data_IF_028088828896
#
_entry.id   IF_028088828896
#
_cell.length_a   1.000
_cell.length_b   1.000
_cell.length_c   1.000
_cell.angle_alpha   90.00
_cell.angle_beta   90.00
_cell.angle_gamma   90.00
#
_symmetry.space_group_name_H-M   'P 1'
#
loop_
_entity.id
_entity.type
_entity.pdbx_description
1 polymer ?
#
# COMPACT_ATOMS: atom_id res chain seq x y z
N UNK A 1 58.86 -24.38 110.22
CA UNK A 1 57.20 -24.38 110.95
C UNK A 1 56.41 -24.45 109.60
N UNK A 2 55.86 -25.42 109.33
CA UNK A 2 55.00 -25.51 108.29
C UNK A 2 53.23 -25.15 109.16
N UNK A 3 52.90 -24.26 107.85
CA UNK A 3 51.50 -23.92 108.09
C UNK A 3 50.34 -24.16 107.18
N UNK A 4 49.90 -25.35 107.35
CA UNK A 4 48.39 -25.58 106.64
C UNK A 4 47.87 -25.33 106.22
N UNK A 5 47.04 -24.06 105.11
CA UNK A 5 45.64 -23.67 105.05
C UNK A 5 44.53 -24.48 104.46
N UNK A 6 43.85 -24.98 105.16
CA UNK A 6 42.59 -25.69 104.49
C UNK A 6 41.80 -24.79 103.75
N UNK A 7 41.43 -25.00 102.01
CA UNK A 7 40.71 -24.06 101.16
C UNK A 7 39.18 -24.54 101.58
N UNK A 8 38.33 -23.82 101.85
CA UNK A 8 37.19 -23.88 102.30
C UNK A 8 36.50 -23.68 101.01
N UNK A 9 35.90 -24.89 100.20
CA UNK A 9 35.47 -24.79 98.81
C UNK A 9 33.42 -24.27 98.66
N UNK A 10 33.19 -23.02 98.61
CA UNK A 10 31.92 -22.35 98.85
C UNK A 10 31.51 -22.67 97.43
N UNK A 11 30.29 -23.67 98.42
CA UNK A 11 29.08 -23.83 96.71
C UNK A 11 28.61 -22.86 96.43
N UNK A 12 28.58 -21.46 96.77
CA UNK A 12 27.60 -20.78 96.88
C UNK A 12 27.59 -19.83 95.27
N UNK A 13 28.81 -20.13 94.79
CA UNK A 13 29.89 -19.00 93.32
C UNK A 13 28.70 -20.13 91.99
N UNK A 14 28.74 -21.69 92.33
CA UNK A 14 28.33 -22.23 91.22
C UNK A 14 26.55 -22.21 90.76
N UNK A 15 25.92 -21.68 91.84
CA UNK A 15 24.28 -21.49 91.76
C UNK A 15 24.19 -20.12 91.17
N UNK A 16 25.18 -19.28 91.29
CA UNK A 16 25.08 -17.70 91.03
C UNK A 16 25.54 -17.82 89.01
N UNK A 17 26.14 -18.56 88.76
CA UNK A 17 26.51 -18.90 87.33
C UNK A 17 25.91 -19.54 86.77
N UNK A 18 25.40 -20.62 87.00
CA UNK A 18 24.07 -21.32 86.41
C UNK A 18 22.71 -20.27 85.88
N UNK A 19 22.37 -19.44 87.44
CA UNK A 19 21.45 -18.79 86.68
C UNK A 19 21.63 -17.51 85.95
N UNK A 20 22.89 -16.89 86.24
CA UNK A 20 23.09 -16.61 84.75
C UNK A 20 23.40 -16.89 83.47
N UNK A 21 23.54 -18.13 83.02
CA UNK A 21 23.62 -18.89 82.19
C UNK A 21 22.31 -19.44 81.87
N UNK A 22 21.21 -19.57 82.63
CA UNK A 22 20.04 -19.65 82.11
C UNK A 22 18.90 -18.20 81.87
N UNK A 23 19.58 -17.17 82.40
CA UNK A 23 19.36 -15.92 82.05
C UNK A 23 19.39 -15.07 80.69
N UNK A 24 20.71 -15.58 80.30
CA UNK A 24 21.62 -15.60 78.66
C UNK A 24 20.67 -16.88 78.26
N UNK A 25 20.66 -17.75 78.51
CA UNK A 25 20.13 -18.61 77.75
C UNK A 25 18.40 -18.04 77.15
N UNK A 26 17.68 -17.97 78.36
CA UNK A 26 16.29 -17.77 77.95
C UNK A 26 16.04 -15.85 77.21
N UNK A 27 17.10 -14.90 77.42
CA UNK A 27 17.22 -13.72 76.99
C UNK A 27 17.84 -14.66 75.19
N UNK A 28 18.50 -15.34 74.96
CA UNK A 28 18.97 -15.53 73.51
C UNK A 28 17.76 -16.75 73.00
N UNK A 29 17.19 -17.06 74.17
CA UNK A 29 16.16 -17.69 72.91
C UNK A 29 14.73 -16.57 72.97
N UNK A 30 15.04 -15.28 73.33
CA UNK A 30 13.51 -14.44 73.02
C UNK A 30 14.03 -13.23 72.18
N UNK A 31 15.54 -13.38 72.30
CA UNK A 31 15.83 -12.85 70.98
C UNK A 31 15.89 -13.49 69.46
N UNK A 32 15.57 -14.61 69.51
CA UNK A 32 15.55 -15.10 68.45
C UNK A 32 13.87 -16.10 67.96
N UNK A 33 13.20 -15.36 69.04
CA UNK A 33 11.58 -15.61 68.39
C UNK A 33 11.58 -14.22 67.59
N UNK A 34 11.52 -14.43 66.20
CA UNK A 34 10.93 -13.56 65.08
C UNK A 34 8.95 -13.26 65.28
N UNK A 35 9.21 -12.33 65.61
CA UNK A 35 7.18 -12.33 66.05
C UNK A 35 6.98 -12.23 64.43
N UNK A 36 6.26 -12.83 64.21
CA UNK A 36 5.66 -13.66 63.17
C UNK A 36 4.40 -12.46 62.87
N UNK A 37 4.25 -11.58 62.39
CA UNK A 37 3.02 -11.07 62.13
C UNK A 37 1.83 -12.25 61.90
N UNK A 38 0.38 -12.22 62.63
CA UNK A 38 -0.45 -12.93 62.05
C UNK A 38 -1.58 -12.35 60.99
N UNK A 39 -1.84 -12.55 59.74
CA UNK A 39 -2.47 -11.69 59.16
C UNK A 39 -3.76 -12.70 58.68
N UNK A 40 -4.97 -12.33 58.77
CA UNK A 40 -6.10 -12.86 58.39
C UNK A 40 -6.37 -12.94 57.09
N UNK A 41 -6.55 -14.75 56.45
CA UNK A 41 -7.24 -14.80 55.48
C UNK A 41 -8.11 -13.71 54.76
N UNK A 42 -8.96 -13.52 55.34
CA UNK A 42 -9.79 -12.50 54.32
C UNK A 42 -9.58 -10.97 54.18
N UNK A 43 -8.16 -10.55 54.59
CA UNK A 43 -7.19 -9.40 53.88
C UNK A 43 -6.30 -9.47 52.65
N UNK A 44 -5.77 -10.83 52.25
CA UNK A 44 -5.12 -11.41 51.27
C UNK A 44 -5.59 -11.89 50.57
N UNK A 45 -5.44 -11.23 49.31
CA UNK A 45 -5.79 -12.05 47.95
C UNK A 45 -4.69 -12.83 47.58
N UNK A 46 -5.12 -14.41 47.46
CA UNK A 46 -3.97 -15.29 47.17
C UNK A 46 -4.55 -15.93 45.77
N UNK A 47 -3.31 -15.59 44.81
CA UNK A 47 -3.18 -16.21 43.31
C UNK A 47 -2.28 -17.78 43.32
N UNK A 48 -3.04 -18.34 42.66
CA UNK A 48 -2.37 -19.73 42.43
C UNK A 48 -1.78 -19.37 41.03
N UNK A 49 -0.50 -20.18 40.88
CA UNK A 49 0.28 -20.27 39.85
C UNK A 49 0.30 -21.39 39.21
N UNK A 50 -0.26 -20.86 38.23
CA UNK A 50 -0.40 -22.19 37.11
C UNK A 50 0.65 -22.35 36.11
N UNK A 51 0.77 -23.87 35.69
CA UNK A 51 1.81 -24.15 34.53
C UNK A 51 1.14 -24.83 33.36
N UNK A 52 1.43 -24.27 32.21
CA UNK A 52 0.44 -24.68 30.96
C UNK A 52 1.04 -23.74 30.19
N UNK A 53 0.28 -23.81 28.82
CA UNK A 53 0.60 -23.22 27.59
C UNK A 53 0.11 -21.91 27.52
N UNK A 54 0.45 -20.74 27.30
CA UNK A 54 0.58 -19.88 27.59
C UNK A 54 0.25 -18.48 25.85
N UNK A 55 0.03 -18.63 25.03
CA UNK A 55 -0.36 -17.55 24.36
C UNK A 55 -0.16 -15.86 24.66
N UNK A 56 0.88 -15.78 23.69
CA UNK A 56 1.03 -14.27 23.86
C UNK A 56 0.59 -13.54 22.79
N UNK A 57 -0.05 -12.60 22.97
CA UNK A 57 -1.02 -11.49 22.31
C UNK A 57 -0.15 -9.91 22.36
N UNK A 58 -0.10 -8.99 20.98
CA UNK A 58 -0.57 -7.88 21.24
C UNK A 58 -1.58 -6.93 20.72
N UNK A 59 -1.70 -6.54 22.09
CA UNK A 59 -2.99 -5.49 21.57
C UNK A 59 -2.77 -4.21 21.16
N UNK A 60 -3.26 -4.35 19.62
CA UNK A 60 -2.74 -2.89 19.16
C UNK A 60 -4.00 -2.17 18.74
N UNK A 61 -4.13 -0.35 18.56
CA UNK A 61 -5.32 -0.19 18.46
C UNK A 61 -4.74 0.64 16.87
N UNK A 62 -6.20 0.27 15.75
CA UNK A 62 -5.61 1.30 14.09
C UNK A 62 -7.02 1.53 13.48
N UNK A 63 -7.14 1.97 12.44
CA UNK A 63 -8.05 1.72 11.37
C UNK A 63 -8.49 0.96 10.20
N UNK A 64 -9.45 0.61 9.84
CA UNK A 64 -9.43 -0.02 8.46
C UNK A 64 -8.89 1.18 7.10
N UNK A 65 -8.17 0.51 6.21
CA UNK A 65 -8.22 1.27 5.09
C UNK A 65 -8.48 0.70 3.74
N UNK A 66 -8.85 0.97 3.02
CA UNK A 66 -9.03 1.34 1.48
C UNK A 66 -7.57 0.06 0.76
N UNK A 67 -7.60 -0.88 0.53
CA UNK A 67 -6.13 -1.80 -0.13
C UNK A 67 -5.71 -0.86 -1.46
N UNK A 68 -7.05 -0.44 -2.31
CA UNK A 68 -6.86 0.32 -2.84
C UNK A 68 -7.16 1.48 -3.08
N UNK A 69 -6.39 3.25 -3.24
CA UNK A 69 -7.25 4.16 -3.24
C UNK A 69 -7.05 4.62 -4.75
N UNK A 70 -7.69 5.56 -5.02
CA UNK A 70 -7.35 6.40 -5.91
C UNK A 70 -7.18 7.87 -5.91
N UNK A 71 -6.19 8.81 -5.98
CA UNK A 71 -6.68 9.78 -6.02
C UNK A 71 -6.65 10.93 -7.23
N UNK A 72 -8.29 11.71 -7.19
CA UNK A 72 -8.79 12.19 -8.19
C UNK A 72 -7.90 13.52 -8.27
N UNK A 73 -7.29 13.58 -9.30
CA UNK A 73 -6.15 14.61 -10.17
C UNK A 73 -6.84 15.56 -11.19
N UNK A 74 -7.30 17.09 -11.19
CA UNK A 74 -7.38 17.91 -12.43
C UNK A 74 -6.05 17.55 -13.39
N UNK A 75 -6.53 17.32 -14.54
CA UNK A 75 -5.43 16.98 -15.67
C UNK A 75 -5.57 18.00 -16.30
N UNK A 76 -6.54 18.66 -16.21
CA UNK A 76 -6.78 20.46 -17.34
C UNK A 76 -6.82 21.05 -16.12
N UNK A 77 -6.63 22.43 -16.68
CA UNK A 77 -7.30 23.69 -15.42
C UNK A 77 -8.66 24.09 -16.00
N UNK A 78 -9.29 24.03 -14.91
CA UNK A 78 -10.68 24.70 -15.10
C UNK A 78 -11.55 25.25 -14.06
N UNK A 79 -12.64 25.18 -13.61
CA UNK A 79 -13.20 26.04 -13.06
C UNK A 79 -15.09 24.94 -12.31
N UNK A 80 -14.80 24.31 -11.61
CA UNK A 80 -15.80 23.38 -10.90
C UNK A 80 -17.10 24.12 -11.42
N UNK A 81 -17.37 23.17 -12.18
CA UNK A 81 -19.02 23.65 -12.93
C UNK A 81 -19.86 22.70 -12.42
N UNK A 82 -20.24 21.22 -11.75
CA UNK A 82 -20.81 20.91 -10.93
C UNK A 82 -20.37 19.61 -10.34
N UNK A 83 -21.32 19.23 -9.44
CA UNK A 83 -20.62 18.16 -8.62
C UNK A 83 -21.78 17.27 -8.53
N UNK A 84 -21.55 16.06 -8.92
CA UNK A 84 -22.25 15.21 -9.48
C UNK A 84 -22.51 14.37 -7.96
N UNK A 85 -21.34 13.84 -7.27
CA UNK A 85 -21.45 13.19 -6.28
C UNK A 85 -20.61 13.52 -4.75
N UNK A 86 -21.19 13.48 -3.95
CA UNK A 86 -20.89 14.21 -2.60
C UNK A 86 -19.71 12.90 -1.82
N UNK A 87 -18.95 13.26 -0.86
CA UNK A 87 -18.54 12.36 -0.16
C UNK A 87 -19.36 11.41 0.84
N UNK A 88 -18.81 9.88 0.69
CA UNK A 88 -19.87 9.03 1.65
C UNK A 88 -20.74 8.22 0.22
N UNK A 89 -20.74 8.94 -1.25
CA UNK A 89 -21.80 8.07 -2.02
C UNK A 89 -20.47 6.58 -3.13
N UNK A 90 -21.33 5.93 -2.80
CA UNK A 90 -20.83 4.73 -3.70
C UNK A 90 -20.65 4.68 -5.30
N UNK A 91 -19.66 4.52 -5.87
CA UNK A 91 -19.30 4.82 -7.18
C UNK A 91 -18.61 3.35 -7.69
N UNK A 92 -19.15 3.73 -8.90
CA UNK A 92 -18.38 2.60 -10.30
C UNK A 92 -17.35 3.25 -11.07
N UNK A 93 -16.52 2.73 -11.38
CA UNK A 93 -14.95 3.13 -12.15
C UNK A 93 -15.06 4.05 -13.12
N UNK A 94 -16.60 4.16 -13.92
CA UNK A 94 -17.28 5.60 -14.95
C UNK A 94 -17.98 6.27 -14.27
N UNK A 95 -18.74 6.20 -13.33
CA UNK A 95 -19.24 7.34 -11.98
C UNK A 95 -18.70 8.67 -12.14
N UNK A 96 -19.33 10.28 -12.88
CA UNK A 96 -18.66 11.25 -12.79
C UNK A 96 -18.91 11.29 -11.57
N UNK A 97 -18.33 11.98 -11.14
CA UNK A 97 -17.88 12.69 -9.62
C UNK A 97 -17.97 14.40 -10.33
N UNK A 98 -17.26 15.35 -10.70
CA UNK A 98 -17.37 16.63 -11.44
C UNK A 98 -17.31 16.80 -12.20
N UNK A 99 -17.44 18.00 -12.76
CA UNK A 99 -17.52 18.82 -14.20
C UNK A 99 -16.33 19.80 -14.02
N UNK A 100 -15.40 19.98 -14.35
CA UNK A 100 -14.63 21.35 -14.89
C UNK A 100 -15.20 21.83 -15.65
N UNK A 101 -15.48 23.72 -16.09
CA UNK A 101 -15.71 23.86 -17.11
C UNK A 101 -14.20 24.93 -17.63
N UNK A 102 -13.97 24.55 -18.79
CA UNK A 102 -12.89 25.37 -19.55
C UNK A 102 -12.97 26.11 -21.27
N UNK A 103 -14.01 27.11 -21.15
CA UNK A 103 -13.81 27.74 -21.73
C UNK A 103 -12.87 28.32 -23.10
N UNK A 104 -11.81 28.51 -23.00
CA UNK A 104 -10.74 28.57 -23.22
C UNK A 104 -9.96 27.48 -24.26
N UNK A 105 -10.42 26.33 -23.71
CA UNK A 105 -10.02 24.74 -23.83
C UNK A 105 -11.01 24.41 -24.77
N UNK A 106 -12.75 24.87 -25.21
CA UNK A 106 -13.41 24.61 -26.19
C UNK A 106 -13.36 25.21 -27.28
N UNK A 107 -12.89 26.53 -26.92
CA UNK A 107 -12.64 27.10 -28.64
C UNK A 107 -11.40 26.85 -28.77
N UNK A 108 -10.43 26.60 -28.25
CA UNK A 108 -9.31 25.77 -29.28
C UNK A 108 -9.77 24.45 -29.44
N UNK A 109 -10.16 23.29 -28.57
CA UNK A 109 -10.31 22.55 -29.75
C UNK A 109 -11.04 22.70 -31.16
N UNK A 110 -12.02 24.00 -31.02
CA UNK A 110 -13.26 24.26 -32.35
C UNK A 110 -12.93 25.55 -33.39
N UNK A 111 -11.76 26.18 -32.65
CA UNK A 111 -10.75 26.52 -33.73
C UNK A 111 -9.69 25.89 -34.79
N UNK A 112 -8.94 24.92 -33.47
CA UNK A 112 -8.01 23.83 -34.16
C UNK A 112 -8.74 22.65 -35.26
N UNK A 113 -10.12 22.51 -34.96
CA UNK A 113 -11.12 21.42 -35.39
C UNK A 113 -11.55 22.34 -36.96
N UNK A 114 -11.89 23.56 -37.02
CA UNK A 114 -11.38 24.49 -38.34
C UNK A 114 -10.62 24.24 -39.31
N UNK A 115 -9.77 24.72 -38.49
CA UNK A 115 -7.86 24.17 -38.77
C UNK A 115 -7.46 22.84 -39.90
N UNK A 116 -8.19 21.73 -38.96
CA UNK A 116 -8.13 20.59 -39.55
C UNK A 116 -9.28 20.24 -41.09
N UNK A 117 -10.28 21.48 -40.64
CA UNK A 117 -11.16 20.91 -41.90
C UNK A 117 -10.76 21.90 -42.90
N UNK A 118 -9.88 23.08 -42.92
CA UNK A 118 -9.48 24.08 -43.99
C UNK A 118 -8.44 22.76 -44.50
N UNK A 119 -7.05 22.42 -43.96
CA UNK A 119 -6.13 21.68 -44.54
C UNK A 119 -6.21 20.19 -45.07
N UNK A 120 -7.81 19.39 -44.90
CA UNK A 120 -8.54 18.52 -45.31
C UNK A 120 -8.71 19.09 -46.86
N UNK A 121 -9.69 20.28 -46.47
CA UNK A 121 -9.83 20.52 -47.80
C UNK A 121 -8.88 21.29 -48.73
N UNK A 122 -8.07 21.85 -48.82
CA UNK A 122 -6.83 21.77 -49.35
C UNK A 122 -6.53 20.80 -50.07
N UNK A 123 -6.03 19.49 -48.94
CA UNK A 123 -5.22 18.13 -49.42
C UNK A 123 -6.06 17.91 -50.59
N UNK A 124 -7.81 17.87 -50.65
CA UNK A 124 -8.53 17.33 -51.31
C UNK A 124 -8.74 17.99 -52.62
N UNK A 125 -8.39 19.68 -53.05
CA UNK A 125 -8.15 20.24 -54.11
C UNK A 125 -6.63 20.06 -54.76
N UNK A 126 -5.73 19.76 -53.92
CA UNK A 126 -4.37 19.82 -54.48
C UNK A 126 -4.29 17.87 -55.38
N UNK A 127 -5.11 16.70 -54.37
CA UNK A 127 -5.15 15.56 -55.33
C UNK A 127 -5.99 16.15 -56.41
N UNK A 128 -7.69 16.76 -56.92
CA UNK A 128 -7.95 16.99 -57.68
C UNK A 128 -7.26 17.80 -59.17
N UNK A 129 -6.02 18.93 -58.52
CA UNK A 129 -5.18 19.18 -59.70
C UNK A 129 -4.37 18.29 -60.14
N UNK A 130 -3.61 17.74 -59.06
CA UNK A 130 -2.62 16.58 -59.58
C UNK A 130 -3.35 15.74 -60.59
N UNK A 131 -4.47 14.88 -60.08
CA UNK A 131 -5.20 14.21 -61.48
C UNK A 131 -5.43 14.94 -62.21
N UNK A 132 -5.38 15.84 -62.57
CA UNK A 132 -5.62 16.77 -63.88
C UNK A 132 -4.48 16.79 -64.34
N UNK A 133 -3.30 17.41 -63.96
CA UNK A 133 -1.97 17.31 -64.63
C UNK A 133 -1.49 16.02 -65.20
N UNK A 134 -1.97 14.88 -64.42
CA UNK A 134 -1.33 13.57 -64.77
C UNK A 134 -2.15 13.14 -65.57
N UNK A 135 -3.97 13.23 -66.08
CA UNK A 135 -4.21 13.16 -67.46
C UNK A 135 -3.77 14.17 -68.47
N UNK A 136 -2.97 15.39 -68.16
CA UNK A 136 -2.37 15.72 -69.27
C UNK A 136 -1.09 15.41 -69.46
N UNK A 137 -0.30 14.37 -68.70
CA UNK A 137 1.09 14.24 -69.26
C UNK A 137 0.28 12.82 -70.28
N UNK A 138 -0.13 12.22 -69.33
CA UNK A 138 -1.04 10.88 -70.20
C UNK A 138 -1.45 11.25 -71.53
N UNK A 139 -2.06 11.89 -72.05
CA UNK A 139 -2.83 12.76 -73.31
C UNK A 139 -1.25 13.08 -74.08
N UNK A 140 -0.26 13.74 -73.73
CA UNK A 140 0.69 13.59 -74.14
C UNK A 140 1.40 12.93 -75.13
N UNK A 141 1.34 11.89 -73.65
CA UNK A 141 2.22 10.29 -73.96
C UNK A 141 1.36 9.47 -75.34
N UNK A 142 0.05 9.74 -75.29
CA UNK A 142 -0.76 9.27 -76.15
C UNK A 142 -0.75 9.42 -77.30
N UNK A 143 -0.36 10.88 -77.47
CA UNK A 143 -0.18 11.79 -78.87
C UNK A 143 0.99 11.43 -79.35
N UNK A 144 1.76 11.12 -79.02
CA UNK A 144 3.16 10.73 -79.41
C UNK A 144 3.48 9.01 -79.51
N UNK A 145 2.40 8.79 -79.02
CA UNK A 145 2.48 7.05 -79.12
C UNK A 145 1.56 6.82 -80.42
N UNK A 146 0.41 7.50 -80.69
CA UNK A 146 -0.16 7.51 -82.14
C UNK A 146 0.97 8.17 -83.42
N UNK A 147 1.55 8.91 -83.02
CA UNK A 147 2.26 9.37 -84.28
C UNK A 147 3.89 8.34 -84.26
N UNK A 148 3.51 7.60 -83.12
CA UNK A 148 4.96 6.61 -83.60
C UNK A 148 3.94 5.67 -84.31
N UNK A 149 3.06 5.07 -84.22
CA UNK A 149 1.80 4.18 -84.70
C UNK A 149 1.83 4.59 -86.25
N UNK A 150 1.63 5.78 -86.43
CA UNK A 150 1.69 6.47 -87.78
C UNK A 150 2.86 6.00 -88.54
N UNK A 151 4.12 6.44 -87.97
CA UNK A 151 5.31 6.49 -88.34
C UNK A 151 5.70 5.03 -88.73
N UNK A 152 5.16 4.20 -88.11
CA UNK A 152 5.85 2.66 -88.09
C UNK A 152 4.63 2.14 -89.32
N UNK A 153 3.38 2.32 -89.32
CA UNK A 153 2.71 2.13 -90.60
C UNK A 153 3.06 2.78 -92.09
N UNK A 154 3.53 4.04 -92.14
CA UNK A 154 4.00 4.35 -93.21
C UNK A 154 5.33 3.69 -93.84
N UNK A 155 6.39 3.26 -92.68
CA UNK A 155 7.42 2.58 -92.82
C UNK A 155 7.12 1.18 -93.70
N UNK A 156 6.14 0.30 -92.90
CA UNK A 156 5.52 -0.70 -93.57
C UNK A 156 5.23 -0.76 -94.86
N UNK A 157 4.36 0.18 -95.17
CA UNK A 157 3.82 0.74 -96.42
C UNK A 157 4.95 0.63 -97.90
N UNK A 158 5.88 1.04 -97.16
CA UNK A 158 7.57 1.87 -97.81
C UNK A 158 8.02 0.69 -97.56
N UNK A 159 8.32 -0.45 -96.82
CA UNK A 159 9.10 -1.89 -97.59
C UNK A 159 8.31 -2.53 -98.17
N UNK A 160 6.99 -2.21 -98.23
CA UNK A 160 6.10 -3.47 -99.17
C UNK A 160 6.27 -3.29 -100.32
N UNK A 161 6.37 -1.44 -100.72
CA UNK A 161 6.36 -0.81 -102.18
C UNK A 161 7.96 -0.72 -102.80
N UNK A 162 8.82 -1.38 -101.78
CA UNK A 162 9.86 -1.64 -102.34
C UNK A 162 10.19 -3.15 -102.63
N UNK A 163 9.26 -3.90 -102.17
CA UNK A 163 9.45 -5.60 -102.94
C UNK A 163 8.98 -5.34 -104.00
N UNK A 164 7.96 -4.49 -104.26
CA UNK A 164 7.34 -4.62 -105.56
C UNK A 164 8.03 -3.55 -106.64
N UNK A 165 9.38 -3.05 -106.32
CA UNK A 165 10.40 -2.16 -107.15
C UNK A 165 9.64 -0.82 -107.39
N UNK A 166 9.01 -0.51 -106.21
CA UNK A 166 8.27 1.11 -106.87
C UNK A 166 9.01 2.26 -105.90
N UNK A 167 9.79 1.58 -105.19
CA UNK A 167 9.80 2.81 -103.73
C UNK A 167 11.47 2.70 -104.18
N UNK A 168 12.07 4.20 -103.43
CA UNK A 168 13.32 4.29 -103.83
C UNK A 168 13.78 4.19 -102.52
N UNK A 169 15.02 3.63 -102.19
CA UNK A 169 15.78 3.39 -100.75
C UNK A 169 16.28 4.74 -99.73
N UNK A 170 15.71 5.50 -100.89
CA UNK A 170 16.16 6.86 -99.87
C UNK A 170 14.68 7.63 -98.98
N UNK A 171 13.86 7.19 -99.42
CA UNK A 171 12.59 6.99 -98.42
C UNK A 171 11.85 6.39 -97.32
N UNK A 172 12.91 5.32 -98.09
CA UNK A 172 13.16 3.73 -96.64
C UNK A 172 13.54 4.27 -95.69
N UNK A 173 14.93 4.81 -95.83
CA UNK A 173 15.98 5.60 -94.78
C UNK A 173 15.05 6.56 -93.92
N UNK A 174 14.34 7.82 -94.92
CA UNK A 174 13.95 8.67 -94.46
C UNK A 174 12.76 8.24 -93.49
N UNK A 175 12.04 7.26 -93.45
CA UNK A 175 10.89 6.67 -92.54
C UNK A 175 11.30 5.80 -91.42
N UNK A 176 12.48 5.05 -91.45
CA UNK A 176 13.22 4.40 -90.63
C UNK A 176 13.69 5.52 -89.58
N UNK A 177 14.13 6.80 -89.76
CA UNK A 177 14.75 7.49 -89.11
C UNK A 177 13.68 8.65 -88.19
N UNK A 178 12.43 8.21 -89.16
CA UNK A 178 11.12 9.37 -88.71
C UNK A 178 10.58 8.14 -86.92
N UNK A 179 10.75 6.86 -87.70
CA UNK A 179 10.01 6.05 -86.66
C UNK A 179 11.17 5.74 -85.19
N UNK A 180 12.30 6.04 -85.74
CA UNK A 180 13.14 6.38 -84.19
C UNK A 180 13.62 7.52 -83.86
N UNK A 181 12.98 8.31 -84.47
CA UNK A 181 12.83 9.53 -83.40
C UNK A 181 11.22 9.71 -82.89
N UNK A 182 10.34 9.21 -83.08
CA UNK A 182 9.33 9.25 -82.61
C UNK A 182 9.35 8.28 -81.50
N UNK A 183 10.11 6.85 -81.62
CA UNK A 183 9.98 6.12 -80.57
C UNK A 183 11.07 6.42 -79.05
N UNK A 184 12.43 7.28 -79.69
CA UNK A 184 12.99 8.15 -78.83
C UNK A 184 12.02 9.27 -78.20
N UNK A 185 11.35 10.22 -78.95
CA UNK A 185 10.48 10.67 -78.14
C UNK A 185 9.29 10.42 -77.02
N UNK A 186 8.86 9.04 -77.37
CA UNK A 186 8.15 8.66 -76.75
C UNK A 186 8.68 8.01 -75.27
N UNK A 187 9.90 7.35 -75.63
CA UNK A 187 10.93 7.05 -74.23
C UNK A 187 10.98 8.00 -73.61
N UNK A 188 11.06 9.44 -73.76
CA UNK A 188 11.57 10.52 -73.19
C UNK A 188 10.54 11.22 -72.57
N UNK A 189 9.09 11.41 -73.29
CA UNK A 189 7.66 11.54 -72.44
C UNK A 189 7.48 10.77 -71.03
N UNK A 190 7.46 9.29 -71.88
CA UNK A 190 7.22 8.25 -70.57
C UNK A 190 8.14 8.68 -69.25
N UNK A 191 9.45 8.81 -69.70
CA UNK A 191 10.30 9.06 -68.07
C UNK A 191 9.79 10.36 -67.43
N UNK A 192 9.66 11.16 -68.40
CA UNK A 192 9.24 12.32 -68.16
C UNK A 192 7.94 12.13 -66.75
N UNK A 193 6.71 11.77 -67.41
CA UNK A 193 5.37 11.05 -66.83
C UNK A 193 6.03 10.22 -65.32
N UNK A 194 6.97 9.31 -65.31
CA UNK A 194 7.42 8.74 -64.00
C UNK A 194 7.71 9.68 -63.73
N UNK A 195 8.85 10.63 -63.36
CA UNK A 195 9.31 11.11 -62.69
C UNK A 195 8.69 12.37 -61.82
N UNK A 196 7.42 12.87 -63.37
CA UNK A 196 6.29 13.68 -62.80
C UNK A 196 5.60 12.93 -61.72
N UNK A 197 5.15 11.46 -61.25
CA UNK A 197 4.16 10.67 -60.56
C UNK A 197 5.41 10.77 -59.28
N UNK A 198 6.40 10.44 -59.38
CA UNK A 198 7.33 10.36 -57.84
C UNK A 198 7.05 11.67 -57.66
N UNK A 199 7.31 12.77 -58.04
CA UNK A 199 7.37 13.75 -57.03
C UNK A 199 6.29 14.37 -56.85
N UNK A 200 5.12 14.05 -57.77
CA UNK A 200 3.79 13.90 -56.98
C UNK A 200 3.31 13.26 -55.81
N UNK A 201 3.97 11.65 -55.87
CA UNK A 201 3.74 11.04 -54.73
C UNK A 201 4.42 12.04 -53.43
N UNK A 202 5.38 12.15 -53.74
CA UNK A 202 6.42 12.90 -52.58
C UNK A 202 5.57 14.18 -52.04
N UNK A 203 5.19 14.83 -52.78
CA UNK A 203 4.12 16.00 -52.36
C UNK A 203 3.03 15.97 -51.71
N UNK A 204 2.27 15.11 -52.30
CA UNK A 204 0.96 14.89 -51.97
C UNK A 204 1.27 13.42 -50.02
N UNK A 205 2.18 12.88 -50.11
CA UNK A 205 2.73 12.39 -49.06
C UNK A 205 3.23 13.59 -47.82
N UNK A 206 3.83 14.24 -48.39
CA UNK A 206 4.10 15.91 -47.45
C UNK A 206 2.83 16.55 -46.88
N UNK A 207 1.53 17.01 -47.30
CA UNK A 207 0.32 17.21 -47.35
C UNK A 207 -0.44 16.31 -46.64
N UNK A 208 -0.58 14.81 -46.26
CA UNK A 208 -0.99 13.86 -45.80
C UNK A 208 -0.86 14.11 -44.58
N UNK A 209 1.06 14.34 -44.52
CA UNK A 209 1.61 14.20 -42.92
C UNK A 209 1.17 15.69 -41.75
N UNK A 210 0.71 16.32 -42.66
CA UNK A 210 0.46 18.35 -42.52
C UNK A 210 -0.97 17.63 -41.32
N UNK A 211 -1.97 17.18 -42.47
CA UNK A 211 -3.24 17.14 -42.02
C UNK A 211 -3.73 15.94 -41.16
N UNK A 212 -2.35 14.90 -40.73
CA UNK A 212 -1.97 13.84 -39.85
C UNK A 212 -2.12 14.31 -38.82
N UNK A 213 -0.68 15.21 -38.43
CA UNK A 213 -0.25 16.11 -37.45
C UNK A 213 -1.42 17.12 -36.89
N UNK A 214 -2.15 17.59 -37.78
CA UNK A 214 -3.41 18.39 -37.26
C UNK A 214 -4.56 17.85 -37.01
N UNK A 215 -4.53 16.58 -37.17
CA UNK A 215 -5.53 15.44 -36.17
C UNK A 215 -4.89 15.32 -35.32
N UNK A 216 -3.79 14.68 -35.34
CA UNK A 216 -3.01 14.25 -33.53
C UNK A 216 -3.36 15.68 -32.35
N UNK A 217 -3.55 16.82 -33.13
CA UNK A 217 -3.00 18.23 -32.12
C UNK A 217 -4.91 18.07 -31.84
N UNK A 218 -5.65 17.80 -32.64
CA UNK A 218 -6.85 17.93 -32.30
C UNK A 218 -7.49 16.70 -31.18
N UNK A 219 -7.39 15.82 -31.70
CA UNK A 219 -7.01 14.39 -30.71
C UNK A 219 -6.95 14.46 -29.25
N UNK A 220 -5.84 14.98 -29.02
CA UNK A 220 -5.36 15.55 -28.09
C UNK A 220 -5.95 16.77 -27.26
N UNK A 221 -6.07 17.98 -27.66
CA UNK A 221 -6.93 19.04 -27.68
C UNK A 221 -8.62 17.99 -26.92
N UNK A 222 -9.03 17.39 -27.76
CA UNK A 222 -10.48 16.28 -27.63
C UNK A 222 -10.13 15.77 -26.19
N UNK A 223 -9.39 15.00 -25.63
CA UNK A 223 -8.75 13.85 -24.96
C UNK A 223 -8.56 15.03 -23.34
N UNK A 224 -8.12 16.60 -23.88
CA UNK A 224 -8.03 17.38 -22.56
C UNK A 224 -9.21 17.86 -22.13
N UNK A 225 -10.05 18.13 -23.19
CA UNK A 225 -11.48 18.47 -23.19
C UNK A 225 -12.55 17.65 -22.21
N UNK A 226 -12.41 16.48 -22.60
CA UNK A 226 -13.13 14.82 -22.16
C UNK A 226 -12.49 15.24 -20.59
N UNK A 227 -11.17 15.13 -20.38
CA UNK A 227 -10.57 14.83 -18.53
C UNK A 227 -11.25 15.98 -17.86
N UNK A 228 -11.50 17.21 -18.75
CA UNK A 228 -12.38 17.79 -17.47
C UNK A 228 -14.07 17.06 -16.63
N UNK A 229 -14.08 15.84 -17.28
CA UNK A 229 -15.12 15.36 -16.42
C UNK A 229 -14.47 14.37 -15.61
N UNK A 230 -14.17 14.48 -14.62
CA UNK A 230 -13.74 13.58 -13.38
C UNK A 230 -14.70 12.28 -13.15
N UNK A 231 -13.96 10.86 -13.20
CA UNK A 231 -14.38 10.06 -12.83
C UNK A 231 -14.01 9.71 -11.96
N UNK A 232 -14.73 8.44 -11.12
CA UNK A 232 -13.99 7.92 -10.38
C UNK A 232 -12.40 7.01 -10.26
N UNK A 233 -12.93 6.01 -11.16
CA UNK A 233 -12.10 5.62 -12.09
C UNK A 233 -11.40 3.75 -11.71
N UNK A 234 -12.18 3.92 -9.76
CA UNK A 234 -12.41 2.80 -9.74
C UNK A 234 -13.48 2.10 -8.85
N UNK A 235 -13.89 1.27 -8.59
CA UNK A 235 -15.26 0.85 -7.86
C UNK A 235 -14.70 0.91 -6.12
N UNK A 236 -15.86 1.98 -5.85
CA UNK A 236 -16.10 1.68 -4.31
C UNK A 236 -16.52 2.96 -3.23
N UNK A 237 -15.78 3.70 -2.47
CA UNK A 237 -16.83 5.24 -1.90
C UNK A 237 -15.74 6.28 -1.99
N UNK A 238 -16.70 7.16 -2.65
CA UNK A 238 -16.22 8.57 -2.69
C UNK A 238 -15.73 9.06 -1.19
N UNK A 239 -14.63 9.15 -0.78
CA UNK A 239 -13.91 9.30 0.69
C UNK A 239 -13.38 10.85 0.82
N UNK A 240 -13.01 11.33 -0.03
CA UNK A 240 -13.24 12.99 0.48
C UNK A 240 -13.49 13.61 -0.96
N UNK A 241 -13.73 14.97 -0.81
CA UNK A 241 -13.66 15.92 -2.19
C UNK A 241 -13.38 17.46 -1.74
N UNK A 242 -11.93 17.92 -2.31
CA UNK A 242 -11.42 18.68 -1.39
C UNK A 242 -11.52 19.69 -2.65
N UNK A 243 -12.33 20.21 -3.10
CA UNK A 243 -13.48 21.42 -4.03
C UNK A 243 -14.36 21.80 -3.79
N UNK A 244 -14.28 23.10 -3.94
CA UNK A 244 -16.17 23.40 -4.20
C UNK A 244 -16.48 24.21 -5.59
N UNK A 245 -18.00 24.01 -5.39
CA UNK A 245 -18.61 24.92 -6.70
C UNK A 245 -18.09 26.06 -7.03
N UNK A 246 -17.29 26.38 -8.17
CA UNK A 246 -17.65 27.76 -8.82
C UNK A 246 -15.78 27.82 -8.73
N UNK A 247 -15.07 27.05 -7.73
CA UNK A 247 -13.17 27.10 -7.42
C UNK A 247 -12.74 26.63 -8.82
N UNK A 248 -11.77 27.62 -8.91
CA UNK A 248 -10.81 27.62 -9.58
C UNK A 248 -9.71 26.53 -9.67
N UNK A 249 -9.31 25.50 -10.63
CA UNK A 249 -8.49 24.71 -10.22
C UNK A 249 -7.60 24.54 -10.71
N UNK A 250 -6.36 24.61 -11.01
CA UNK A 250 -4.95 24.47 -11.79
C UNK A 250 -4.77 23.11 -12.14
N UNK A 251 -4.07 22.81 -12.83
CA UNK A 251 -3.54 20.94 -13.42
C UNK A 251 -2.61 20.55 -12.32
N UNK A 252 -3.01 19.55 -12.37
CA UNK A 252 -2.12 18.32 -11.17
C UNK A 252 -3.06 19.02 -9.40
N UNK A 253 -3.94 19.37 -9.59
CA UNK A 253 -4.70 19.77 -8.23
C UNK A 253 -5.39 18.47 -7.57
N UNK A 254 -5.15 18.17 -6.61
CA UNK A 254 -5.79 17.38 -5.51
C UNK A 254 -7.40 17.56 -5.89
N UNK A 255 -8.19 16.94 -6.13
CA UNK A 255 -9.95 17.10 -6.31
C UNK A 255 -10.63 16.43 -4.94
N UNK A 256 -10.13 15.16 -4.87
CA UNK A 256 -10.78 14.49 -3.66
C UNK A 256 -10.14 13.23 -3.74
N UNK A 257 -10.29 11.86 -3.02
CA UNK A 257 -10.03 10.62 -2.98
C UNK A 257 -11.16 9.55 -2.93
N UNK A 258 -10.87 8.14 -3.77
CA UNK A 258 -11.93 7.17 -3.81
C UNK A 258 -11.44 6.24 -2.99
N UNK A 259 -11.78 4.94 -2.80
CA UNK A 259 -11.16 3.96 -1.75
C UNK A 259 -12.06 3.14 -2.27
N UNK A 260 -12.09 1.78 -2.30
CA UNK A 260 -11.92 0.68 -2.80
C UNK A 260 -12.85 -0.33 -1.22
N UNK A 261 -14.22 -0.41 -1.25
CA UNK A 261 -14.50 -1.05 -0.45
C UNK A 261 -14.93 -2.38 -0.44
N UNK A 262 -13.90 -3.34 -1.12
CA UNK A 262 -13.90 -4.74 -1.35
C UNK A 262 -12.79 -5.08 -0.78
N UNK A 263 -11.96 -4.35 -0.71
CA UNK A 263 -11.02 -4.77 -0.70
C UNK A 263 -10.27 -3.60 0.83
N UNK A 264 -10.70 -4.03 2.10
CA UNK A 264 -10.16 -3.58 3.31
C UNK A 264 -8.98 -3.94 3.89
N UNK A 265 -8.13 -3.31 3.95
CA UNK A 265 -6.93 -3.34 5.12
C UNK A 265 -7.07 -3.32 6.87
N UNK A 266 -6.54 -3.82 7.34
CA UNK A 266 -6.29 -2.73 8.91
C UNK A 266 -4.87 -2.67 9.29
N UNK A 267 -4.97 -1.68 9.27
CA UNK A 267 -3.42 -0.63 9.71
C UNK A 267 -3.67 -0.56 11.07
N UNK A 268 -2.62 -1.44 12.21
CA UNK A 268 -2.77 -1.33 13.29
C UNK A 268 -1.53 -0.77 14.14
N UNK A 269 -1.39 -0.05 14.73
CA UNK A 269 -0.16 0.55 16.00
C UNK A 269 0.27 -0.38 17.44
N UNK A 270 1.14 -0.71 16.59
CA UNK A 270 2.02 -1.76 17.76
C UNK A 270 2.76 -1.33 18.34
N UNK A 271 2.68 -1.13 19.85
CA UNK A 271 4.33 -0.68 20.80
C UNK A 271 5.32 -1.29 20.67
N UNK A 272 6.13 -0.18 20.25
CA UNK A 272 7.98 -0.70 19.43
C UNK A 272 8.67 -2.10 20.19
N UNK A 273 8.80 -1.78 21.61
CA UNK A 273 8.65 -3.33 22.50
C UNK A 273 7.98 -4.40 22.28
N UNK A 274 6.86 -4.47 21.77
CA UNK A 274 6.63 -5.83 20.73
C UNK A 274 6.49 -6.24 19.41
N UNK A 275 6.98 -4.83 18.64
CA UNK A 275 7.17 -4.94 17.25
C UNK A 275 8.06 -5.89 16.96
N UNK A 276 9.26 -5.85 17.47
CA UNK A 276 10.40 -6.63 16.99
C UNK A 276 9.86 -8.51 16.96
N UNK A 277 8.31 -8.51 17.78
CA UNK A 277 8.06 -10.54 18.09
C UNK A 277 6.98 -10.82 16.93
N UNK A 278 7.00 -9.72 16.12
CA UNK A 278 5.74 -9.91 15.13
C UNK A 278 6.29 -10.56 13.76
N UNK A 279 5.74 -11.41 13.64
CA UNK A 279 6.43 -12.34 12.34
C UNK A 279 5.72 -11.71 11.40
N UNK A 280 5.65 -12.29 10.03
CA UNK A 280 5.03 -11.70 9.12
C UNK A 280 4.25 -13.29 8.39
N UNK A 281 2.51 -13.01 8.90
CA UNK A 281 1.80 -14.24 8.26
C UNK A 281 1.27 -14.72 10.00
N UNK A 282 1.72 -13.71 11.06
CA UNK A 282 0.99 -14.00 12.38
C UNK A 282 0.00 -13.83 12.02
N UNK A 283 -1.09 -14.32 12.93
CA UNK A 283 -2.35 -14.37 13.00
C UNK A 283 -2.84 -13.41 13.82
N UNK A 284 -4.37 -12.75 13.24
CA UNK A 284 -4.53 -11.52 14.07
C UNK A 284 -6.25 -11.50 14.31
N UNK A 285 -6.48 -11.32 15.47
CA UNK A 285 -7.79 -10.90 15.67
C UNK A 285 -8.57 -9.36 15.43
N UNK A 286 -9.33 -9.18 14.26
CA UNK A 286 -9.92 -7.57 14.46
C UNK A 286 -10.78 -7.38 14.60
N UNK A 287 -11.40 -6.97 15.55
CA UNK A 287 -12.26 -6.57 16.63
C UNK A 287 -12.92 -5.12 15.82
N UNK A 288 -14.39 -5.32 15.80
CA UNK A 288 -15.01 -4.12 15.58
C UNK A 288 -16.29 -4.05 16.60
N UNK A 289 -17.28 -2.80 16.57
CA UNK A 289 -18.38 -2.73 17.29
C UNK A 289 -19.46 -4.03 17.32
N UNK A 290 -19.27 -4.46 16.24
CA UNK A 290 -20.43 -5.06 15.32
C UNK A 290 -20.06 -7.11 15.57
N UNK A 291 -18.54 -7.12 15.37
CA UNK A 291 -18.31 -8.82 14.84
C UNK A 291 -16.65 -8.35 15.10
N UNK A 292 -16.20 -9.99 14.35
CA UNK A 292 -14.81 -9.92 14.78
C UNK A 292 -14.47 -10.24 13.07
N UNK A 293 -13.58 -10.06 12.41
CA UNK A 293 -12.74 -10.88 12.01
C UNK A 293 -11.19 -11.26 12.12
N UNK A 294 -10.78 -12.23 11.12
CA UNK A 294 -9.38 -12.86 11.13
C UNK A 294 -8.70 -12.17 10.31
N UNK A 295 -7.46 -12.17 10.42
CA UNK A 295 -6.42 -11.70 9.55
C UNK A 295 -5.00 -12.28 9.54
N UNK A 296 -4.29 -11.96 8.63
CA UNK A 296 -2.51 -11.83 8.80
C UNK A 296 -1.91 -11.04 8.17
N UNK A 297 -0.62 -11.06 9.45
CA UNK A 297 0.20 -9.58 9.23
C UNK A 297 0.90 -9.70 7.82
N UNK A 298 0.36 -8.63 7.32
CA UNK A 298 1.34 -8.81 5.37
C UNK A 298 2.44 -8.01 5.69
N UNK A 299 2.51 -6.92 6.42
CA UNK A 299 3.62 -5.64 6.72
C UNK A 299 3.80 -5.20 7.71
N UNK A 300 4.78 -5.36 8.30
CA UNK A 300 5.42 -3.99 9.81
C UNK A 300 6.48 -3.29 8.83
N UNK A 301 6.21 -2.25 9.53
CA UNK A 301 6.71 -0.64 8.92
C UNK A 301 8.30 -1.04 9.85
N UNK A 302 9.17 -0.87 9.21
CA UNK A 302 10.38 -0.18 10.01
C UNK A 302 10.79 1.35 11.16
N UNK A 303 9.45 1.84 10.64
CA UNK A 303 10.03 3.31 10.99
C UNK A 303 8.61 3.25 12.62
N UNK A 304 9.38 3.97 13.12
CA UNK A 304 8.56 3.94 15.11
C UNK A 304 8.37 5.37 14.87
N UNK A 305 6.93 5.73 15.27
CA UNK A 305 6.35 7.10 14.83
C UNK A 305 5.80 6.50 16.62
N UNK A 306 6.48 7.72 17.17
CA UNK A 306 5.28 8.31 18.48
C UNK A 306 5.79 6.89 19.61
N UNK A 307 6.28 5.95 19.40
CA UNK A 307 6.90 4.89 20.30
C UNK A 307 5.84 3.63 20.01
N UNK A 308 5.44 3.68 18.71
CA UNK A 308 4.86 2.58 17.86
C UNK A 308 5.26 2.28 16.61
N UNK A 309 4.73 0.95 16.42
CA UNK A 309 4.84 0.53 14.48
C UNK A 309 4.11 0.18 13.85
N UNK A 310 3.57 0.76 12.86
CA UNK A 310 2.64 0.46 11.87
C UNK A 310 2.83 -0.98 11.41
N UNK A 311 1.57 -1.75 11.71
CA UNK A 311 1.35 -3.51 10.74
C UNK A 311 0.42 -3.50 10.11
N UNK A 312 0.36 -3.81 8.66
CA UNK A 312 -0.92 -3.83 7.88
C UNK A 312 -1.18 -5.69 7.94
N UNK A 313 -2.50 -5.60 8.12
CA UNK A 313 -3.40 -6.67 8.55
C UNK A 313 -4.09 -7.17 6.92
N UNK A 314 -3.83 -8.02 6.75
CA UNK A 314 -4.47 -8.74 5.32
C UNK A 314 -5.56 -9.31 6.15
N UNK A 315 -7.10 -8.51 5.69
CA UNK A 315 -8.55 -9.53 6.22
C UNK A 315 -8.60 -10.68 5.72
N UNK A 316 -9.47 -11.52 6.52
CA UNK A 316 -9.64 -13.07 5.91
C UNK A 316 -10.98 -13.43 6.30
N UNK A 317 -12.23 -13.72 5.10
CA UNK A 317 -13.39 -14.32 5.47
C UNK A 317 -14.32 -12.83 5.13
N UNK A 318 -15.38 -13.01 5.72
CA UNK A 318 -16.41 -11.99 5.22
C UNK A 318 -16.25 -10.78 6.63
N UNK A 319 -16.23 -9.52 5.78
CA UNK A 319 -16.11 -8.63 6.92
C UNK A 319 -17.51 -7.81 7.37
N UNK A 320 -17.08 -7.52 8.70
CA UNK A 320 -18.09 -7.17 9.67
C UNK A 320 -18.65 -6.22 8.42
N UNK A 321 -20.78 -5.94 8.93
CA UNK A 321 -21.64 -5.26 8.22
C UNK A 321 -21.19 -4.11 8.25
N UNK A 322 -20.30 -3.14 9.28
CA UNK A 322 -19.59 -2.07 10.02
C UNK A 322 -18.46 -1.62 9.47
N UNK A 323 -18.17 -2.69 8.73
CA UNK A 323 -16.42 -2.08 8.16
C UNK A 323 -16.29 -1.40 7.26
N UNK A 324 -15.61 -0.38 7.09
CA UNK A 324 -15.59 1.01 6.69
C UNK A 324 -14.21 1.43 6.68
N UNK A 325 -13.69 2.19 5.47
CA UNK A 325 -12.35 3.26 5.31
C UNK A 325 -12.67 4.38 6.83
N UNK A 326 -11.40 4.32 7.76
CA UNK A 326 -11.19 5.11 8.48
C UNK A 326 -12.03 4.55 9.66
N UNK A 327 -12.49 3.55 9.90
CA UNK A 327 -13.10 2.76 10.96
C UNK A 327 -12.43 2.64 12.00
N UNK A 328 -11.92 2.64 13.58
CA UNK A 328 -11.42 2.45 14.61
C UNK A 328 -12.02 0.79 14.50
N UNK A 329 -10.49 0.48 14.71
CA UNK A 329 -10.34 -1.09 15.62
C UNK A 329 -9.76 -1.32 16.59
N UNK A 330 -9.75 -2.85 16.85
CA UNK A 330 -8.72 -3.04 18.00
C UNK A 330 -8.23 -4.42 17.08
N UNK A 331 -7.03 -4.60 17.46
CA UNK A 331 -6.18 -5.87 16.71
C UNK A 331 -5.76 -6.37 18.21
N UNK A 332 -5.84 -7.94 17.87
CA UNK A 332 -5.25 -9.28 19.03
C UNK A 332 -4.01 -9.58 17.88
N UNK A 333 -2.82 -9.25 17.95
CA UNK A 333 -1.61 -10.16 17.28
C UNK A 333 -0.96 -10.80 17.88
N UNK A 334 -0.87 -12.16 17.07
CA UNK A 334 -0.88 -13.37 18.06
C UNK A 334 0.78 -12.96 17.68
N UNK A 335 1.65 -13.33 19.12
CA UNK A 335 3.39 -12.97 18.97
C UNK A 335 3.97 -14.55 19.12
N UNK A 336 4.01 -14.89 19.88
CA UNK A 336 4.30 -16.42 20.65
C UNK A 336 3.57 -17.33 21.37
N UNK A 337 3.83 -18.80 21.20
CA UNK A 337 3.18 -19.87 22.28
C UNK A 337 4.01 -20.03 22.62
N UNK A 338 4.00 -19.99 24.56
CA UNK A 338 4.97 -20.82 25.50
C UNK A 338 4.32 -22.13 26.15
N UNK A 339 5.08 -22.48 25.88
CA UNK A 339 5.31 -24.30 26.53
C UNK A 339 5.69 -24.56 27.58
N UNK A 340 4.50 -24.47 28.88
CA UNK A 340 4.65 -24.30 29.88
C UNK A 340 5.36 -23.59 30.68
N UNK A 341 4.63 -22.72 30.68
CA UNK A 341 4.94 -21.22 30.75
C UNK A 341 4.16 -21.33 32.47
N UNK A 342 5.14 -21.05 33.69
CA UNK A 342 4.24 -20.31 34.69
C UNK A 342 3.62 -18.58 34.74
N UNK A 343 2.69 -19.34 35.20
CA UNK A 343 1.55 -17.68 34.71
C UNK A 343 0.78 -17.52 36.05
N UNK A 344 0.19 -16.12 36.44
CA UNK A 344 -0.85 -16.12 37.62
C UNK A 344 -1.76 -15.04 36.74
N UNK A 345 -3.06 -15.07 37.42
CA UNK A 345 -4.07 -14.34 37.20
C UNK A 345 -3.26 -12.86 37.54
N UNK A 346 -4.03 -11.97 36.24
CA UNK A 346 -4.02 -10.39 37.00
C UNK A 346 -4.87 -9.41 38.12
N UNK A 347 -3.79 -9.32 39.06
CA UNK A 347 -4.92 -8.59 39.77
C UNK A 347 -3.89 -7.65 40.28
N UNK A 348 -4.44 -6.36 41.51
CA UNK A 348 -3.98 -5.03 41.61
C UNK A 348 -2.62 -5.76 42.37
N UNK A 349 -1.48 -4.78 42.35
CA UNK A 349 -0.31 -4.41 42.93
C UNK A 349 0.55 -5.85 41.50
N UNK A 350 0.14 -6.48 40.99
CA UNK A 350 1.47 -7.19 39.84
C UNK A 350 1.49 -6.33 38.81
N UNK A 351 2.46 -5.59 37.91
CA UNK A 351 2.85 -4.72 37.19
C UNK A 351 3.40 -6.09 36.34
N UNK A 352 3.47 -5.62 34.24
CA UNK A 352 3.66 -6.59 33.81
C UNK A 352 5.32 -5.83 34.01
N UNK A 353 5.96 -7.12 33.35
CA UNK A 353 8.27 -6.39 33.43
C UNK A 353 8.20 -5.94 34.59
N UNK A 354 8.05 -6.49 35.44
CA UNK A 354 8.49 -5.49 36.89
C UNK A 354 9.14 -6.91 37.47
N UNK A 355 10.05 -6.40 38.76
CA UNK A 355 10.51 -7.23 39.92
C UNK A 355 9.96 -6.44 40.89
N UNK A 356 9.43 -7.98 41.86
CA UNK A 356 8.28 -7.57 42.86
C UNK A 356 8.94 -8.01 43.81
N UNK A 357 8.76 -7.71 45.34
CA UNK A 357 8.71 -8.69 46.37
C UNK A 357 7.52 -9.09 46.97
N UNK A 358 7.11 -10.08 46.75
CA UNK A 358 5.87 -10.65 47.40
C UNK A 358 6.00 -11.90 48.29
N UNK A 359 4.55 -11.99 49.05
CA UNK A 359 4.96 -13.37 49.98
C UNK A 359 4.26 -14.53 49.21
N UNK A 360 5.07 -15.52 49.20
CA UNK A 360 4.79 -16.75 49.13
C UNK A 360 4.50 -17.94 49.67
N UNK A 361 3.53 -18.45 49.62
CA UNK A 361 2.80 -19.47 50.88
C UNK A 361 4.02 -20.56 50.86
N UNK A 362 4.17 -21.08 51.93
CA UNK A 362 5.59 -22.26 52.06
C UNK A 362 5.07 -23.10 52.59
N UNK A 363 3.97 -23.69 53.76
CA UNK A 363 3.31 -24.12 54.13
C UNK A 363 1.95 -23.95 54.88
N UNK A 364 1.97 -24.81 56.04
CA UNK A 364 0.35 -24.63 56.49
C UNK A 364 -0.10 -23.11 57.34
N UNK A 365 -0.22 -22.26 56.42
CA UNK A 365 -0.51 -20.44 56.75
C UNK A 365 1.08 -19.55 57.03
N UNK A 366 1.99 -20.17 56.87
CA UNK A 366 3.28 -19.25 56.54
C UNK A 366 3.31 -18.71 55.06
N UNK A 367 3.51 -17.60 55.10
CA UNK A 367 4.14 -17.21 53.57
C UNK A 367 5.62 -16.34 53.73
N UNK A 368 6.49 -16.46 52.79
CA UNK A 368 8.00 -16.33 52.68
C UNK A 368 7.86 -14.88 51.85
N UNK A 369 8.56 -14.02 52.55
CA UNK A 369 8.66 -12.90 50.73
C UNK A 369 9.35 -13.40 50.44
N UNK A 370 9.63 -13.34 49.21
CA UNK A 370 10.54 -13.61 47.52
C UNK A 370 10.43 -13.07 46.78
N UNK A 371 11.38 -12.64 46.09
CA UNK A 371 11.70 -11.79 44.90
C UNK A 371 10.54 -12.30 43.33
N UNK A 372 10.17 -11.80 43.03
CA UNK A 372 9.24 -12.65 41.87
C UNK A 372 9.58 -11.85 40.38
N UNK A 373 9.90 -12.54 39.77
CA UNK A 373 10.15 -11.34 38.38
C UNK A 373 8.77 -11.80 37.27
N UNK A 374 7.97 -10.78 36.59
CA UNK A 374 7.11 -10.62 36.35
C UNK A 374 7.34 -10.65 34.76
N UNK A 375 6.65 -11.41 33.91
CA UNK A 375 7.07 -10.87 32.37
C UNK A 375 5.86 -10.10 31.75
N UNK A 376 5.63 -11.09 30.41
CA UNK A 376 4.25 -10.18 30.15
C UNK A 376 3.10 -10.87 30.43
N UNK A 377 2.20 -9.79 30.23
CA UNK A 377 0.40 -10.27 30.44
C UNK A 377 0.22 -10.38 29.00
N UNK A 378 -1.23 -11.49 28.91
CA UNK A 378 -1.91 -12.10 27.79
C UNK A 378 -3.18 -12.37 28.26
N UNK A 379 -4.01 -12.13 28.08
CA UNK A 379 -5.67 -12.84 28.22
C UNK A 379 -5.78 -12.87 29.45
N UNK A 380 -5.16 -11.94 30.36
CA UNK A 380 -5.57 -11.49 31.81
C UNK A 380 -4.87 -12.56 33.01
N UNK A 381 -3.44 -13.03 32.39
CA UNK A 381 -2.38 -13.58 33.01
C UNK A 381 -1.57 -13.01 32.68
N UNK A 382 -0.75 -13.09 33.61
CA UNK A 382 0.75 -12.36 33.74
C UNK A 382 1.86 -13.65 33.95
N UNK A 383 2.60 -13.39 32.78
CA UNK A 383 3.94 -14.45 32.92
C UNK A 383 4.93 -14.25 34.12
N UNK A 384 5.26 -15.38 34.86
CA UNK A 384 6.45 -15.85 35.65
C UNK A 384 7.59 -16.10 35.17
N UNK A 385 8.72 -15.06 35.29
CA UNK A 385 9.92 -15.64 34.87
C UNK A 385 10.95 -16.20 35.70
N UNK A 386 10.56 -16.22 36.96
CA UNK A 386 11.66 -16.14 37.93
C UNK A 386 11.12 -16.15 39.25
N UNK A 387 11.28 -17.11 40.43
CA UNK A 387 10.72 -16.60 41.70
C UNK A 387 9.52 -17.57 42.59
N UNK A 388 8.86 -17.98 41.95
CA UNK A 388 7.47 -19.02 42.03
C UNK A 388 8.05 -19.95 41.36
N UNK A 389 7.18 -21.16 41.56
CA UNK A 389 7.23 -22.28 41.20
C UNK A 389 5.27 -23.08 40.80
N UNK A 390 5.50 -24.30 40.16
CA UNK A 390 4.02 -24.72 40.29
C UNK A 390 3.15 -25.32 41.00
N UNK A 391 2.21 -24.93 41.12
CA UNK A 391 0.84 -24.63 42.36
C UNK A 391 1.78 -24.18 43.96
N UNK A 392 2.74 -22.91 43.81
CA UNK A 392 2.39 -21.84 44.93
C UNK A 392 1.60 -21.12 44.68
N UNK A 393 1.17 -20.70 45.75
CA UNK A 393 -0.02 -19.35 46.38
C UNK A 393 1.28 -17.90 46.11
N UNK A 394 1.03 -17.29 45.53
CA UNK A 394 1.08 -15.75 45.64
C UNK A 394 0.32 -14.75 46.45
N UNK A 395 0.60 -14.05 47.49
CA UNK A 395 0.00 -13.01 47.76
C UNK A 395 0.12 -11.62 46.51
N UNK A 396 -1.46 -11.15 46.27
CA UNK A 396 -1.66 -10.13 45.10
C UNK A 396 -0.79 -9.07 45.08
N UNK A 397 -1.23 -8.58 46.87
CA UNK A 397 -0.96 -7.29 47.49
C UNK A 397 0.14 -7.40 48.25
N UNK A 398 0.94 -6.77 48.58
CA UNK A 398 1.66 -6.43 49.93
C UNK A 398 1.27 -5.05 50.35
N UNK A 399 1.00 -4.72 51.45
CA UNK A 399 0.47 -3.76 52.28
C UNK A 399 1.61 -3.11 53.13
N UNK A 400 1.95 -2.23 53.23
CA UNK A 400 3.21 -1.42 53.45
C UNK A 400 3.84 -1.77 54.67
N UNK A 401 2.53 -2.23 55.79
CA UNK A 401 3.03 -2.41 56.89
C UNK A 401 3.52 -3.50 57.25
N UNK A 402 3.99 -4.73 56.19
CA UNK A 402 4.52 -6.33 56.02
C UNK A 402 5.70 -5.77 55.40
N UNK A 403 5.89 -4.55 54.45
CA UNK A 403 7.28 -4.60 53.59
C UNK A 403 8.17 -5.49 54.62
N UNK A 404 8.66 -5.04 55.77
CA UNK A 404 9.65 -5.13 56.63
C UNK A 404 9.97 -6.38 57.28
N UNK A 405 8.72 -6.83 56.95
CA UNK A 405 8.49 -8.54 57.71
C UNK A 405 8.98 -9.54 56.62
N UNK A 406 10.05 -10.35 56.92
CA UNK A 406 10.73 -11.69 55.74
C UNK A 406 9.61 -12.73 56.01
N UNK A 407 8.76 -12.82 57.30
CA UNK A 407 7.80 -13.74 57.06
C UNK A 407 6.65 -13.46 57.98
N UNK A 408 5.42 -14.19 57.36
CA UNK A 408 3.60 -13.99 57.92
C UNK A 408 3.40 -15.05 57.84
N UNK A 409 1.98 -14.93 58.90
CA UNK A 409 1.40 -16.20 59.28
C UNK A 409 -0.08 -15.82 58.97
N UNK A 410 -0.71 -16.77 57.65
CA UNK A 410 -2.00 -16.52 57.64
C UNK A 410 -2.83 -17.27 58.24
N UNK A 411 -3.59 -16.65 59.00
CA UNK A 411 -4.36 -17.64 60.11
C UNK A 411 -6.33 -17.47 59.53
N UNK A 412 -6.09 -19.01 59.19
CA UNK A 412 -7.68 -19.14 58.29
C UNK A 412 -8.62 -18.82 59.36
N UNK A 413 -9.40 -18.25 59.51
CA UNK A 413 -10.80 -18.23 60.45
C UNK A 413 -11.28 -19.47 60.26
N UNK A 414 -11.38 -20.75 61.08
CA UNK A 414 -12.69 -21.49 61.30
C UNK A 414 -13.82 -21.05 61.39
#
# INVERSE_FOLDING_TARGET
>A
VQINLEKKSSKRGWYMAAGVGALLALSIYSLNSENIPSVSASEVQLLAVEQGNMNLYSQAFGEFFSAEERLLTAQSMGKVAMIYQRPGASVKADTPILLLANPELQQEVSHEQGELLRQQAALASFELEQNNDKLDFEGQVADIASALEQAEMELAVLIELKDRGVSASLDIKRAELDVKLQKRRLEFEKQKLVQFMEMQALQLQQQKIEVQQQEQRVALLQTQLQDLQITAGIEGTLQSLDVELGQNVPQGASLGKVGSDSKLLARLRVPQHQADQIQLGADVLVQTRKGEVKGKVNRVESVVTNGTVLAEVGLEGELPADARPAMSVTGQIFLQSLQQALYVAQAPGLRPRSQLQRFVMTGEGLAEQRTIELGDISQGHLQVLSGLQANEQVIAQMPEQWASHQKIQIEQKG
#
